data_IF_895580171296
#
_entry.id   IF_895580171296
#
_cell.length_a   1.000
_cell.length_b   1.000
_cell.length_c   1.000
_cell.angle_alpha   90.00
_cell.angle_beta   90.00
_cell.angle_gamma   90.00
#
_symmetry.space_group_name_H-M   'P 1'
#
loop_
_entity.id
_entity.type
_entity.pdbx_description
1 polymer ?
#
# COMPACT_ATOMS: atom_id res chain seq x y z
N UNK A 1 -9.37 -69.69 -4.50
CA UNK A 1 -8.33 -68.83 -4.01
C UNK A 1 -8.06 -68.03 -5.80
N UNK A 2 -8.54 -67.05 -5.97
CA UNK A 2 -9.22 -65.69 -5.72
C UNK A 2 -8.12 -64.35 -5.26
N UNK A 3 -7.25 -64.20 -6.24
CA UNK A 3 -6.90 -62.65 -5.81
C UNK A 3 -7.06 -62.21 -7.32
N UNK A 4 -7.69 -61.22 -7.95
CA UNK A 4 -8.97 -60.18 -7.64
C UNK A 4 -7.71 -59.46 -8.53
N UNK A 5 -7.32 -59.37 -9.48
CA UNK A 5 -7.28 -58.02 -9.93
C UNK A 5 -7.15 -56.46 -8.93
N UNK A 6 -6.52 -56.65 -8.80
CA UNK A 6 -6.05 -54.95 -8.28
C UNK A 6 -5.64 -54.04 -8.60
N UNK A 7 -6.42 -53.79 -9.82
CA UNK A 7 -6.19 -52.21 -9.69
C UNK A 7 -5.29 -51.59 -9.91
N UNK A 8 -4.82 -51.20 -10.97
CA UNK A 8 -5.31 -50.04 -11.74
C UNK A 8 -5.95 -48.79 -11.43
N UNK A 9 -5.45 -48.53 -9.65
CA UNK A 9 -6.06 -47.47 -8.86
C UNK A 9 -5.10 -46.53 -8.63
N UNK A 10 -3.61 -46.75 -9.00
CA UNK A 10 -2.26 -46.04 -8.45
C UNK A 10 -2.14 -44.74 -9.48
N UNK A 11 -2.79 -44.71 -10.71
CA UNK A 11 -2.54 -43.46 -11.74
C UNK A 11 -3.55 -42.64 -11.71
N UNK A 12 -4.75 -42.81 -10.64
CA UNK A 12 -5.63 -40.98 -10.48
C UNK A 12 -4.84 -40.07 -9.85
N UNK A 13 -4.21 -40.09 -9.02
CA UNK A 13 -3.31 -38.90 -8.36
C UNK A 13 -2.89 -37.82 -9.03
N UNK A 14 -2.77 -37.77 -10.42
CA UNK A 14 -1.64 -36.69 -10.69
C UNK A 14 -2.64 -36.05 -11.86
N UNK A 15 -3.93 -36.14 -12.01
CA UNK A 15 -4.60 -34.99 -13.39
C UNK A 15 -5.05 -33.95 -11.93
N UNK A 16 -4.67 -33.34 -10.83
CA UNK A 16 -5.43 -32.24 -10.17
C UNK A 16 -4.53 -31.17 -11.06
N UNK A 17 -5.15 -30.75 -11.94
CA UNK A 17 -4.98 -29.62 -12.89
C UNK A 17 -4.81 -28.52 -11.61
N UNK A 18 -3.69 -28.01 -12.24
CA UNK A 18 -3.24 -26.76 -10.76
C UNK A 18 -4.54 -26.07 -11.06
N UNK A 19 -4.83 -25.63 -10.11
CA UNK A 19 -6.17 -24.46 -9.71
C UNK A 19 -5.51 -23.03 -10.52
N UNK A 20 -5.42 -22.82 -11.61
CA UNK A 20 -4.68 -21.78 -12.08
C UNK A 20 -5.65 -20.68 -11.54
N UNK A 21 -5.44 -19.79 -10.30
CA UNK A 21 -5.66 -18.76 -9.51
C UNK A 21 -5.78 -17.38 -10.61
N UNK A 22 -6.34 -17.76 -11.63
CA UNK A 22 -6.60 -15.91 -12.15
C UNK A 22 -7.19 -15.66 -11.40
N UNK A 23 -6.68 -14.63 -10.41
CA UNK A 23 -6.72 -13.72 -9.71
C UNK A 23 -6.19 -12.18 -10.82
N UNK A 24 -7.45 -11.77 -10.77
CA UNK A 24 -7.78 -10.33 -11.58
C UNK A 24 -6.79 -9.49 -10.61
N UNK A 25 -5.24 -9.79 -11.17
CA UNK A 25 -4.99 -8.50 -10.67
C UNK A 25 -4.92 -6.76 -10.41
N UNK A 26 -5.89 -6.46 -10.89
CA UNK A 26 -6.59 -5.50 -10.65
C UNK A 26 -7.67 -5.00 -9.65
N UNK A 27 -8.73 -6.01 -9.35
CA UNK A 27 -9.31 -5.77 -8.56
C UNK A 27 -8.76 -6.18 -7.01
N UNK A 28 -7.74 -6.91 -7.12
CA UNK A 28 -6.92 -7.20 -5.85
C UNK A 28 -5.83 -5.89 -5.22
N UNK A 29 -5.48 -4.89 -6.78
CA UNK A 29 -4.94 -3.67 -6.28
C UNK A 29 -5.42 -2.53 -5.81
N UNK A 30 -6.75 -2.41 -6.49
CA UNK A 30 -8.06 -1.70 -5.50
C UNK A 30 -7.62 -1.71 -3.68
N UNK A 31 -8.10 -3.17 -3.87
CA UNK A 31 -8.52 -3.87 -2.31
C UNK A 31 -6.81 -3.32 -0.84
N UNK A 32 -5.86 -2.95 -1.86
CA UNK A 32 -4.93 -2.44 -0.61
C UNK A 32 -4.98 -0.67 -0.76
N UNK A 33 -5.36 -0.17 -1.58
CA UNK A 33 -5.57 1.27 -1.31
C UNK A 33 -6.64 1.56 -0.91
N UNK A 34 -7.91 0.76 -0.70
CA UNK A 34 -8.91 0.73 -0.10
C UNK A 34 -9.10 0.09 1.46
N UNK A 35 -8.94 0.94 2.32
CA UNK A 35 -8.92 0.17 3.70
C UNK A 35 -7.09 0.04 3.98
N UNK A 36 -6.45 1.27 3.60
CA UNK A 36 -4.94 1.17 3.95
C UNK A 36 -4.69 1.66 5.05
N UNK A 37 -3.75 1.38 6.10
CA UNK A 37 -3.40 1.44 7.17
C UNK A 37 -2.09 2.52 7.19
N UNK A 38 -2.23 3.93 6.76
CA UNK A 38 -1.19 4.44 6.91
C UNK A 38 -0.46 4.87 8.16
N UNK A 39 -1.24 4.88 9.36
CA UNK A 39 -0.05 4.55 10.81
C UNK A 39 1.18 3.77 10.99
N UNK A 40 2.02 4.55 11.14
CA UNK A 40 3.81 3.87 11.20
C UNK A 40 4.31 4.68 10.12
N UNK A 41 5.26 3.93 9.83
CA UNK A 41 6.39 4.66 9.04
C UNK A 41 6.92 3.96 7.75
N UNK A 42 7.17 5.23 7.04
CA UNK A 42 7.23 4.65 5.17
C UNK A 42 8.56 5.36 4.89
N UNK A 43 8.85 4.48 3.99
CA UNK A 43 10.25 5.46 2.78
C UNK A 43 9.14 6.13 1.88
N UNK A 44 9.08 7.41 1.21
CA UNK A 44 8.80 7.58 0.15
C UNK A 44 10.27 8.16 -0.77
N UNK A 45 9.66 7.60 -1.95
CA UNK A 45 11.27 8.27 -2.94
C UNK A 45 10.80 8.62 -4.46
N UNK A 46 11.37 9.52 -4.75
CA UNK A 46 10.77 10.30 -6.10
C UNK A 46 12.30 9.64 -6.84
N UNK A 47 12.04 9.69 -8.60
CA UNK A 47 12.98 9.54 -9.27
C UNK A 47 13.88 10.93 -9.59
N UNK A 48 13.69 12.72 -9.29
CA UNK A 48 14.23 13.11 -9.26
C UNK A 48 13.78 13.89 -7.95
N UNK A 49 14.84 15.15 -7.92
CA UNK A 49 15.44 15.96 -7.07
C UNK A 49 14.07 16.93 -6.71
N UNK A 50 13.36 16.87 -5.84
CA UNK A 50 11.94 17.45 -5.65
C UNK A 50 12.58 18.88 -4.42
N UNK A 51 11.91 19.77 -4.84
CA UNK A 51 12.76 21.05 -4.11
C UNK A 51 11.21 21.40 -2.90
N UNK A 52 10.00 20.89 -2.74
CA UNK A 52 9.14 21.59 -1.66
C UNK A 52 8.35 20.32 -1.33
N UNK A 53 8.81 19.16 -0.97
CA UNK A 53 7.81 18.45 -0.38
C UNK A 53 7.98 18.07 1.41
N UNK A 54 6.85 18.32 2.14
CA UNK A 54 6.68 18.61 3.68
C UNK A 54 8.00 19.92 4.14
N UNK A 55 8.14 20.87 3.08
CA UNK A 55 9.15 21.71 3.23
C UNK A 55 10.37 21.23 3.17
N UNK A 56 10.45 20.44 2.46
CA UNK A 56 11.77 20.13 2.80
C UNK A 56 12.45 19.18 1.30
N UNK A 57 13.28 20.00 0.68
CA UNK A 57 14.11 19.43 -0.61
C UNK A 57 14.74 18.00 -0.27
N UNK A 58 14.90 17.19 -1.18
CA UNK A 58 15.03 15.91 -1.60
C UNK A 58 14.86 14.78 -2.59
N UNK A 59 15.22 13.84 -1.98
CA UNK A 59 14.37 12.32 -3.57
C UNK A 59 13.81 11.40 -2.32
N UNK A 60 14.67 11.40 -1.33
CA UNK A 60 13.79 10.25 -0.21
C UNK A 60 13.86 11.00 0.95
N UNK A 61 12.29 10.29 1.99
CA UNK A 61 11.99 10.80 3.07
C UNK A 61 11.38 9.65 3.50
N UNK A 62 12.13 9.82 5.02
CA UNK A 62 11.64 8.87 6.16
C UNK A 62 10.03 9.52 6.68
N UNK A 63 9.33 8.96 6.83
CA UNK A 63 8.07 9.90 6.96
C UNK A 63 7.02 8.96 8.02
N UNK A 64 6.55 9.22 9.25
CA UNK A 64 6.19 8.32 10.25
C UNK A 64 4.51 9.51 9.95
N UNK A 65 3.49 8.42 10.09
CA UNK A 65 2.13 8.63 10.04
C UNK A 65 2.05 8.27 11.31
N UNK A 66 1.56 9.46 12.29
CA UNK A 66 1.53 9.39 13.65
C UNK A 66 -0.09 9.15 13.98
N UNK A 67 -1.04 8.45 15.18
CA UNK A 67 -1.79 7.97 15.53
C UNK A 67 -3.05 9.37 15.40
N UNK A 68 -2.34 9.82 16.30
CA UNK A 68 -2.67 11.31 16.61
C UNK A 68 -2.67 12.60 15.32
N UNK A 69 -2.72 11.97 14.06
CA UNK A 69 -2.44 12.54 12.78
C UNK A 69 -1.46 13.58 12.58
N UNK A 70 -0.26 13.47 13.36
CA UNK A 70 0.62 14.03 13.24
C UNK A 70 1.87 13.37 12.21
N UNK A 71 2.95 14.22 11.41
CA UNK A 71 4.04 13.76 10.83
C UNK A 71 4.93 13.72 11.48
N UNK A 72 6.16 12.78 11.65
CA UNK A 72 7.59 12.92 11.66
C UNK A 72 8.18 12.47 10.22
N UNK A 73 8.97 13.67 10.32
CA UNK A 73 10.16 13.79 9.18
C UNK A 73 11.72 13.21 9.73
N UNK A 74 12.19 11.62 9.34
CA UNK A 74 13.22 11.77 10.35
C UNK A 74 13.27 11.60 11.72
N UNK A 75 12.35 10.99 11.98
CA UNK A 75 11.72 10.77 13.27
C UNK A 75 11.68 12.45 14.33
N UNK A 76 11.26 13.10 13.32
CA UNK A 76 11.30 14.81 13.60
C UNK A 76 10.23 15.04 13.50
N UNK A 77 9.25 15.60 14.34
CA UNK A 77 7.83 15.85 14.13
C UNK A 77 7.59 17.75 13.56
N UNK A 78 6.74 17.87 12.60
CA UNK A 78 7.23 18.73 11.30
C UNK A 78 5.81 20.07 11.52
N UNK A 79 5.08 20.06 12.88
CA UNK A 79 3.90 20.55 12.41
C UNK A 79 2.67 20.61 11.87
N UNK A 80 3.04 19.31 10.79
CA UNK A 80 1.86 18.78 9.96
C UNK A 80 1.26 17.67 10.33
N UNK A 81 -0.01 17.76 9.37
CA UNK A 81 -1.05 16.53 9.72
C UNK A 81 -1.47 16.14 8.85
N UNK A 82 -1.82 14.91 8.52
CA UNK A 82 -2.36 14.35 7.57
C UNK A 82 -3.91 13.58 7.74
N UNK A 83 -5.00 13.53 6.33
CA UNK A 83 -5.76 13.10 6.33
C UNK A 83 -5.49 12.01 5.44
N UNK A 84 -6.53 10.76 5.30
CA UNK A 84 -6.92 9.52 3.99
C UNK A 84 -7.77 9.96 3.68
N UNK A 85 -8.34 10.23 2.03
CA UNK A 85 -9.60 9.47 1.56
C UNK A 85 -9.08 8.37 1.19
N UNK A 86 -9.76 7.21 1.52
CA UNK A 86 -10.30 5.72 1.02
C UNK A 86 -10.67 5.61 -0.12
N UNK A 87 -11.64 6.56 -0.23
CA UNK A 87 -12.15 6.60 -1.72
C UNK A 87 -11.67 6.61 -3.01
N UNK A 88 -10.68 7.65 -2.98
CA UNK A 88 -9.83 8.17 -3.73
C UNK A 88 -8.26 7.69 -3.53
N UNK A 89 -7.85 7.41 -2.31
CA UNK A 89 -6.65 6.49 -2.35
C UNK A 89 -5.96 8.10 -2.50
N UNK A 90 -6.19 8.97 -1.76
CA UNK A 90 -5.37 10.31 -1.39
C UNK A 90 -5.33 10.41 0.04
N UNK A 91 -3.74 11.00 0.08
CA UNK A 91 -3.23 11.51 1.43
C UNK A 91 -3.36 12.91 1.04
N UNK A 92 -3.51 13.42 2.23
CA UNK A 92 -3.27 14.90 2.12
C UNK A 92 -2.80 15.41 3.56
N UNK A 93 -1.81 16.16 3.08
CA UNK A 93 -0.50 16.74 4.29
C UNK A 93 -1.14 18.29 4.20
N UNK A 94 -1.05 18.65 5.64
CA UNK A 94 -1.07 20.26 5.73
C UNK A 94 -0.50 20.97 7.00
N UNK A 95 -0.46 22.43 7.37
CA UNK A 95 -0.29 22.31 8.46
C UNK A 95 -1.30 23.37 9.10
N UNK A 96 -1.87 23.14 9.90
CA UNK A 96 -2.77 23.46 11.11
C UNK A 96 -2.77 25.03 11.41
N UNK A 97 -1.51 25.52 11.10
CA UNK A 97 -1.05 27.16 11.43
C UNK A 97 -0.84 27.77 9.97
N UNK A 98 -2.49 28.79 9.86
CA UNK A 98 -2.83 29.05 8.38
C UNK A 98 -2.14 30.48 7.89
N UNK A 99 -0.91 30.51 8.48
CA UNK A 99 0.24 31.68 8.74
C UNK A 99 1.14 31.58 7.42
N UNK A 100 1.74 30.00 6.74
CA UNK A 100 2.22 30.04 6.46
C UNK A 100 1.80 29.86 4.54
N UNK A 101 3.06 30.01 3.88
CA UNK A 101 3.26 29.85 2.24
C UNK A 101 3.04 28.67 1.91
N UNK A 102 2.61 27.55 2.71
CA UNK A 102 2.65 26.16 2.80
C UNK A 102 1.23 25.95 2.44
N UNK A 103 1.18 25.88 0.89
CA UNK A 103 -0.65 25.04 -0.05
C UNK A 103 -0.42 23.94 0.67
N UNK A 104 0.18 22.92 1.14
CA UNK A 104 0.31 21.58 1.40
C UNK A 104 0.46 20.72 0.22
N UNK A 105 0.37 19.45 0.97
CA UNK A 105 1.12 18.32 -0.32
C UNK A 105 -0.28 17.34 -0.17
N UNK A 106 -0.09 17.03 -1.56
CA UNK A 106 -1.01 16.08 -1.74
C UNK A 106 -0.08 14.46 -2.33
N UNK A 107 -0.59 13.07 -2.05
CA UNK A 107 -0.05 12.21 -2.76
C UNK A 107 -1.25 10.98 -2.80
N UNK A 108 -1.58 10.66 -4.10
CA UNK A 108 -1.94 9.64 -4.50
C UNK A 108 -1.80 8.50 -5.31
N UNK A 109 -2.29 7.97 -4.05
CA UNK A 109 -1.80 5.83 -4.60
C UNK A 109 -2.92 5.52 -5.79
N UNK A 110 -1.72 5.01 -7.03
CA UNK A 110 -2.13 4.34 -8.14
C UNK A 110 -2.53 2.93 -8.16
N UNK A 111 -1.24 2.14 -7.89
CA UNK A 111 -1.18 0.98 -7.85
C UNK A 111 -0.30 0.25 -6.38
N UNK A 112 -0.43 -0.62 -5.57
CA UNK A 112 -0.22 -1.54 -4.65
C UNK A 112 1.19 -2.53 -5.71
N UNK A 113 2.17 -2.70 -5.36
CA UNK A 113 3.23 -2.84 -6.25
C UNK A 113 3.93 -4.46 -5.60
N UNK A 114 3.43 -4.72 -4.46
CA UNK A 114 3.95 -5.82 -3.43
C UNK A 114 4.44 -5.53 -2.25
N UNK A 115 4.98 -5.91 -1.62
CA UNK A 115 6.16 -5.72 -0.52
C UNK A 115 5.79 -4.38 0.11
N UNK A 116 4.72 -3.78 0.71
CA UNK A 116 4.32 -2.95 0.98
C UNK A 116 4.38 -1.51 0.39
N UNK A 117 4.53 -1.73 -0.89
CA UNK A 117 4.98 -0.77 -1.61
C UNK A 117 3.74 -0.42 -2.67
N UNK A 118 3.65 0.99 -3.26
CA UNK A 118 3.11 2.00 -4.18
C UNK A 118 3.68 2.43 -4.89
N UNK A 119 2.99 2.66 -6.35
CA UNK A 119 3.25 3.69 -7.29
C UNK A 119 2.20 5.05 -6.80
N UNK A 120 2.32 6.13 -6.82
CA UNK A 120 1.79 6.86 -6.22
C UNK A 120 2.09 8.01 -7.23
N UNK A 121 1.48 9.58 -7.20
CA UNK A 121 1.61 10.65 -7.25
C UNK A 121 1.97 11.69 -6.48
N UNK A 122 2.80 12.61 -6.33
CA UNK A 122 2.92 13.61 -5.05
C UNK A 122 2.53 15.26 -6.30
N UNK A 123 1.51 15.48 -6.01
CA UNK A 123 1.15 16.85 -6.09
C UNK A 123 0.89 17.36 -7.75
N UNK A 124 -0.11 15.75 -8.06
CA UNK A 124 -0.51 15.20 -9.38
C UNK A 124 0.52 15.07 -10.42
N UNK A 125 2.11 15.51 -10.41
CA UNK A 125 2.51 15.57 -11.26
C UNK A 125 3.99 14.78 -11.27
N UNK A 126 4.29 14.19 -10.01
CA UNK A 126 5.56 14.09 -9.41
C UNK A 126 5.38 12.03 -9.53
N UNK A 127 5.93 11.20 -10.16
CA UNK A 127 5.98 9.80 -9.94
C UNK A 127 6.70 9.40 -8.77
N UNK A 128 6.07 8.99 -7.78
CA UNK A 128 6.76 8.50 -6.49
C UNK A 128 6.62 6.86 -6.11
N UNK A 129 7.58 6.90 -5.35
CA UNK A 129 7.06 5.13 -4.81
C UNK A 129 7.36 5.35 -2.96
N UNK A 130 6.02 5.15 -2.48
CA UNK A 130 6.06 4.78 -1.09
C UNK A 130 6.24 3.49 -0.54
N UNK A 131 6.68 2.86 0.33
CA UNK A 131 6.51 1.92 0.52
C UNK A 131 6.69 2.09 2.53
N UNK A 132 5.96 1.28 3.11
CA UNK A 132 5.63 1.00 4.49
C UNK A 132 6.92 0.04 4.83
N UNK A 133 7.69 0.80 6.16
CA UNK A 133 8.86 0.19 6.63
C UNK A 133 8.34 -0.32 7.79
N UNK A 134 7.23 0.35 8.77
CA UNK A 134 7.09 -0.38 10.24
C UNK A 134 5.49 -0.08 10.44
N UNK A 135 4.86 -1.51 10.89
CA UNK A 135 3.13 -1.16 10.73
C UNK A 135 2.90 -1.87 9.51
N UNK A 136 1.29 -2.20 9.73
CA UNK A 136 0.36 -3.41 9.47
C UNK A 136 -0.24 -2.24 7.78
N UNK A 137 0.18 -3.25 7.00
CA UNK A 137 -0.98 -2.57 5.57
C UNK A 137 -2.31 -1.90 5.67
N UNK A 138 -3.28 -3.14 6.26
CA UNK A 138 -4.60 -3.45 6.29
C UNK A 138 -4.96 -3.08 7.79
N UNK A 139 -6.02 -2.63 7.91
CA UNK A 139 -7.17 -2.53 9.28
C UNK A 139 -7.59 -4.10 9.39
N UNK A 140 -8.02 -4.93 8.34
CA UNK A 140 -8.84 -5.91 8.23
C UNK A 140 -7.92 -6.87 7.60
N UNK A 141 -7.17 -7.98 7.67
CA UNK A 141 -6.44 -8.95 6.88
C UNK A 141 -7.37 -9.90 6.20
N UNK A 142 -9.28 -10.39 7.02
CA UNK A 142 -9.96 -10.85 7.03
C UNK A 142 -10.55 -10.94 6.02
N UNK A 143 -10.65 -9.88 5.38
CA UNK A 143 -11.72 -9.45 3.93
C UNK A 143 -10.66 -9.49 2.89
N UNK A 144 -9.04 -9.22 3.13
CA UNK A 144 -8.35 -9.71 2.05
C UNK A 144 -8.02 -11.15 1.74
N UNK A 145 -8.24 -11.94 2.76
CA UNK A 145 -8.47 -13.45 2.33
C UNK A 145 -9.68 -14.27 1.81
N UNK A 146 -10.07 -13.58 1.10
CA UNK A 146 -11.87 -14.75 0.90
C UNK A 146 -10.95 -15.08 -0.25
N UNK A 147 -11.20 -16.33 -0.09
CA UNK A 147 -11.25 -17.64 -0.77
C UNK A 147 -12.73 -17.89 -1.33
N UNK A 148 -13.31 -17.24 -2.51
CA UNK A 148 -14.29 -17.94 -2.70
C UNK A 148 -13.76 -19.28 -3.60
N UNK A 149 -14.21 -20.17 -2.77
CA UNK A 149 -14.57 -21.78 -3.11
C UNK A 149 -16.24 -22.16 -3.79
N UNK A 150 -15.83 -21.83 -5.08
CA UNK A 150 -17.12 -22.53 -6.09
C UNK A 150 -17.57 -24.13 -5.85
#
# INVERSE_FOLDING_TARGET
>A
MKILTALSLFCIFLMANPIEIRIDKKNEQEKYIKDLNLIGDWNIETQRYFINFILTAGSNWNISFEKNHEILLDNQPREMFWKYNNEKGEISIYNKKEITIYGGDEIILKEYIGNKCFKAELNKNHQIKMCKTKGTIVNNVKDLIKIEMK
#
